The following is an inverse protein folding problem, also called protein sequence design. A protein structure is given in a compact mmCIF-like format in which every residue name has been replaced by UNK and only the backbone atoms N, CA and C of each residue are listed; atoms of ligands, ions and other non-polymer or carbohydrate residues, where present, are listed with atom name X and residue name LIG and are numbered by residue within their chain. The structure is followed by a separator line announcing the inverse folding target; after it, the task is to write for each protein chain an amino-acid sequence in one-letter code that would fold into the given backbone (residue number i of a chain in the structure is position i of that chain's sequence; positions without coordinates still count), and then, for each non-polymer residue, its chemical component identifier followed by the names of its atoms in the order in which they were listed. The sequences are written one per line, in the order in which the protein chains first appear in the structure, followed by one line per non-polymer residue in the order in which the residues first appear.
data_IF_298087118133
#
_entry.id   IF_298087118133
#
_cell.length_a   1.000
_cell.length_b   1.000
_cell.length_c   1.000
_cell.angle_alpha   90.00
_cell.angle_beta   90.00
_cell.angle_gamma   90.00
#
_symmetry.space_group_name_H-M   'P 1'
#
loop_
_entity.id
_entity.type
_entity.pdbx_description
1 polymer ?
#
# COMPACT_ATOMS: atom_id res chain seq x y z
N UNK A 1 -15.70 38.15 -44.37
CA UNK A 1 -15.04 37.97 -43.23
C UNK A 1 -15.45 36.87 -42.13
N UNK A 2 -14.63 35.68 -41.68
CA UNK A 2 -15.04 34.78 -40.92
C UNK A 2 -15.03 35.77 -39.36
N UNK A 3 -16.40 35.44 -38.80
CA UNK A 3 -16.13 35.77 -37.64
C UNK A 3 -15.05 35.61 -36.46
N UNK A 4 -14.71 36.70 -36.11
CA UNK A 4 -13.28 36.85 -35.20
C UNK A 4 -13.59 36.02 -33.91
N UNK A 5 -13.29 34.80 -33.65
CA UNK A 5 -13.53 33.50 -32.40
C UNK A 5 -12.85 34.61 -31.42
N UNK A 6 -13.39 34.98 -30.65
CA UNK A 6 -13.03 35.53 -29.31
C UNK A 6 -11.93 35.23 -28.21
N UNK A 7 -10.61 35.44 -27.96
CA UNK A 7 -10.37 34.49 -27.07
C UNK A 7 -10.59 33.86 -25.82
N UNK A 8 -10.01 32.61 -25.35
CA UNK A 8 -10.52 32.21 -24.47
C UNK A 8 -10.10 32.39 -23.37
N UNK A 9 -10.62 33.06 -21.96
CA UNK A 9 -10.67 33.55 -20.83
C UNK A 9 -9.41 32.93 -20.36
N UNK A 10 -8.75 33.69 -19.29
CA UNK A 10 -7.74 32.88 -18.95
C UNK A 10 -7.59 32.29 -17.73
N UNK A 11 -8.51 32.70 -16.80
CA UNK A 11 -8.94 31.75 -15.58
C UNK A 11 -9.97 30.34 -16.32
N UNK A 12 -10.51 30.21 -17.45
CA UNK A 12 -11.32 28.56 -18.00
C UNK A 12 -9.90 27.95 -18.91
N UNK A 13 -8.79 29.03 -19.16
CA UNK A 13 -7.44 28.37 -19.66
C UNK A 13 -6.87 27.71 -18.48
N UNK A 14 -6.56 28.23 -17.02
CA UNK A 14 -6.26 27.44 -16.32
C UNK A 14 -6.74 26.81 -15.68
N UNK A 15 -7.99 26.44 -15.65
CA UNK A 15 -8.89 25.58 -14.72
C UNK A 15 -8.99 24.59 -15.33
N UNK A 16 -8.70 24.46 -17.04
CA UNK A 16 -8.83 23.40 -17.93
C UNK A 16 -7.14 22.55 -17.94
N UNK A 17 -6.27 23.39 -17.52
CA UNK A 17 -4.79 23.32 -17.72
C UNK A 17 -4.89 22.49 -16.39
N UNK A 18 -5.20 22.41 -15.11
CA UNK A 18 -5.32 22.18 -13.69
C UNK A 18 -6.16 20.31 -14.00
N UNK A 19 -7.00 21.03 -14.35
CA UNK A 19 -8.36 19.36 -14.50
C UNK A 19 -7.18 18.50 -15.55
N UNK A 20 -6.22 18.80 -16.60
CA UNK A 20 -5.31 18.11 -17.21
C UNK A 20 -4.53 17.76 -16.57
N UNK A 21 -3.96 18.23 -15.19
CA UNK A 21 -2.97 17.96 -14.95
C UNK A 21 -1.20 18.50 -15.36
N UNK A 22 -1.48 19.38 -16.20
CA UNK A 22 -0.62 20.22 -17.19
C UNK A 22 -0.07 19.24 -18.46
N UNK A 23 -0.63 18.01 -18.55
CA UNK A 23 -0.82 17.25 -19.26
C UNK A 23 -1.49 17.11 -20.78
N UNK A 24 -1.56 16.25 -21.90
CA UNK A 24 -2.25 16.15 -22.58
C UNK A 24 -3.66 15.07 -21.96
N UNK A 25 -5.04 15.52 -22.12
CA UNK A 25 -6.02 14.41 -21.39
C UNK A 25 -5.87 13.30 -22.16
N UNK A 26 -5.15 12.69 -22.94
CA UNK A 26 -5.33 11.60 -24.26
C UNK A 26 -4.25 10.89 -23.62
N UNK A 27 -2.94 11.48 -23.54
CA UNK A 27 -1.57 10.61 -23.80
C UNK A 27 -0.43 11.11 -23.06
N UNK A 28 -1.03 12.07 -21.86
CA UNK A 28 0.12 12.82 -21.20
C UNK A 28 1.19 13.68 -21.55
N UNK A 29 1.62 13.53 -23.05
CA UNK A 29 2.43 14.35 -23.66
C UNK A 29 2.27 15.99 -23.33
N UNK A 30 3.86 16.65 -22.58
CA UNK A 30 3.94 17.49 -22.33
C UNK A 30 3.24 18.39 -23.29
N UNK A 31 3.65 20.14 -22.35
CA UNK A 31 3.62 21.33 -23.53
C UNK A 31 4.39 21.41 -24.73
N UNK A 32 4.15 21.81 -25.99
CA UNK A 32 3.02 22.86 -26.13
C UNK A 32 1.60 21.36 -26.14
N UNK A 33 0.35 22.02 -25.20
CA UNK A 33 -1.18 21.93 -25.28
C UNK A 33 -2.32 22.94 -26.30
N UNK A 34 -2.91 22.31 -26.76
CA UNK A 34 -3.92 22.66 -27.69
C UNK A 34 -5.45 22.68 -26.70
N UNK A 35 -6.42 24.09 -27.11
CA UNK A 35 -6.94 23.66 -26.49
C UNK A 35 -8.29 23.29 -27.20
N UNK A 36 -8.90 22.08 -27.44
CA UNK A 36 -9.77 21.30 -28.37
C UNK A 36 -11.46 21.77 -27.78
N UNK A 37 -12.11 22.26 -28.77
CA UNK A 37 -13.55 22.19 -28.24
C UNK A 37 -14.20 20.73 -28.25
N UNK A 38 -14.74 20.29 -27.08
CA UNK A 38 -15.19 18.94 -27.39
C UNK A 38 -16.62 19.07 -28.04
N UNK A 39 -17.75 20.19 -28.00
CA UNK A 39 -18.58 20.56 -28.62
C UNK A 39 -17.95 21.57 -30.32
N UNK A 40 -18.01 21.36 -31.35
CA UNK A 40 -16.99 22.04 -32.33
C UNK A 40 -18.01 23.65 -32.34
N UNK A 41 -16.77 24.77 -32.45
CA UNK A 41 -16.94 26.72 -32.31
C UNK A 41 -18.27 26.70 -33.15
N UNK A 42 -17.96 26.11 -34.16
CA UNK A 42 -19.31 26.52 -35.52
C UNK A 42 -21.00 25.99 -35.07
N UNK A 43 -21.36 24.99 -33.73
CA UNK A 43 -22.10 24.78 -33.04
C UNK A 43 -22.25 25.33 -31.66
N UNK A 44 -21.37 25.68 -30.76
CA UNK A 44 -21.23 26.06 -29.18
C UNK A 44 -21.16 27.75 -29.56
N UNK A 45 -20.28 27.98 -30.13
CA UNK A 45 -19.98 29.60 -30.32
C UNK A 45 -19.65 29.99 -28.83
N UNK A 46 -19.42 29.45 -27.62
CA UNK A 46 -19.08 29.85 -26.52
C UNK A 46 -17.81 29.01 -25.83
N UNK A 47 -17.08 29.70 -24.69
CA UNK A 47 -16.09 28.83 -24.08
C UNK A 47 -16.24 28.94 -22.75
N UNK A 48 -16.78 26.89 -23.13
CA UNK A 48 -17.20 26.82 -21.34
C UNK A 48 -16.21 25.84 -20.91
N UNK A 49 -15.74 25.82 -19.77
CA UNK A 49 -14.98 24.96 -19.01
C UNK A 49 -15.21 23.44 -19.28
N UNK A 50 -16.45 22.94 -19.16
CA UNK A 50 -16.77 21.52 -19.16
C UNK A 50 -17.23 21.65 -21.04
N UNK A 51 -16.47 22.06 -21.58
CA UNK A 51 -16.82 22.10 -23.23
C UNK A 51 -15.56 22.23 -23.99
N UNK A 52 -14.13 22.23 -23.00
CA UNK A 52 -12.62 22.24 -23.47
C UNK A 52 -12.18 21.59 -22.58
N UNK A 53 -11.37 20.49 -23.62
CA UNK A 53 -10.04 20.28 -23.35
C UNK A 53 -8.40 20.45 -23.81
N UNK A 54 -7.58 19.55 -22.56
CA UNK A 54 -6.42 20.29 -23.28
C UNK A 54 -5.23 18.83 -23.83
N UNK A 55 -5.09 18.96 -25.76
CA UNK A 55 -4.54 18.31 -25.85
C UNK A 55 -3.37 18.68 -26.61
N UNK A 56 -2.39 17.66 -27.06
CA UNK A 56 -1.21 18.00 -27.96
C UNK A 56 -1.77 17.76 -29.42
N UNK A 57 -0.66 18.53 -29.96
CA UNK A 57 -1.19 18.55 -31.28
C UNK A 57 -1.46 17.71 -32.15
N UNK A 58 -0.62 16.28 -31.84
CA UNK A 58 -0.94 14.99 -32.83
C UNK A 58 -2.57 14.31 -31.94
N UNK A 59 -3.06 14.40 -30.57
CA UNK A 59 -4.10 14.03 -30.26
C UNK A 59 -5.45 15.08 -30.83
N UNK A 60 -4.79 16.60 -30.72
CA UNK A 60 -5.81 17.29 -31.21
C UNK A 60 -6.10 17.17 -33.29
N UNK A 61 -5.22 17.09 -33.85
CA UNK A 61 -5.31 15.98 -35.17
C UNK A 61 -6.23 15.25 -35.62
N UNK A 62 -5.66 14.25 -34.17
CA UNK A 62 -6.17 12.70 -34.30
C UNK A 62 -7.36 12.89 -34.42
N UNK A 63 -8.09 13.57 -33.46
CA UNK A 63 -9.25 13.79 -33.15
C UNK A 63 -10.44 14.28 -34.13
N UNK A 64 -9.75 15.25 -34.60
CA UNK A 64 -10.63 15.89 -35.97
C UNK A 64 -10.99 14.95 -36.97
N UNK A 65 -9.72 14.19 -37.40
CA UNK A 65 -9.59 13.23 -38.69
C UNK A 65 -9.84 11.78 -38.59
N UNK A 66 -10.05 11.56 -37.10
CA UNK A 66 -10.71 10.36 -36.54
C UNK A 66 -12.08 10.59 -36.19
N UNK A 67 -12.45 11.46 -35.93
CA UNK A 67 -14.01 12.11 -35.34
C UNK A 67 -14.71 11.42 -34.26
N UNK A 68 -13.36 11.56 -33.26
CA UNK A 68 -13.71 10.51 -32.28
C UNK A 68 -14.83 11.04 -31.51
N UNK A 69 -15.54 12.35 -31.55
CA UNK A 69 -16.76 12.86 -31.64
C UNK A 69 -16.99 13.32 -29.49
N UNK A 70 -18.01 13.75 -29.47
CA UNK A 70 -18.24 14.34 -28.30
C UNK A 70 -18.55 13.36 -26.82
N UNK A 71 -18.55 12.11 -27.37
CA UNK A 71 -18.60 11.38 -26.23
C UNK A 71 -17.30 11.24 -25.89
N UNK A 72 -16.47 10.62 -26.45
CA UNK A 72 -15.01 10.23 -26.17
C UNK A 72 -13.97 11.35 -26.00
N UNK A 73 -14.14 12.46 -26.53
CA UNK A 73 -13.33 13.42 -25.73
C UNK A 73 -14.17 13.93 -24.17
N UNK A 74 -15.33 13.64 -23.61
CA UNK A 74 -16.39 13.85 -22.79
C UNK A 74 -15.73 12.67 -21.94
N UNK A 75 -15.79 12.01 -22.23
CA UNK A 75 -14.17 10.67 -21.54
C UNK A 75 -13.40 10.74 -21.16
N UNK A 76 -12.82 11.19 -22.36
CA UNK A 76 -11.28 11.84 -21.80
C UNK A 76 -11.01 13.18 -20.62
N UNK A 77 -12.05 13.89 -21.10
CA UNK A 77 -12.16 15.04 -20.06
C UNK A 77 -12.24 15.02 -18.85
N UNK A 78 -13.51 13.88 -18.46
CA UNK A 78 -13.99 13.38 -17.43
C UNK A 78 -13.10 12.41 -16.32
N UNK A 79 -11.42 11.30 -17.28
CA UNK A 79 -10.85 10.72 -16.89
C UNK A 79 -9.44 10.59 -17.94
N UNK A 80 -8.76 11.82 -17.70
CA UNK A 80 -7.63 11.94 -18.15
C UNK A 80 -6.46 11.27 -18.03
N UNK A 81 -5.25 11.34 -18.79
CA UNK A 81 -4.09 10.53 -19.00
C UNK A 81 -3.67 10.29 -17.26
N UNK A 82 -3.52 11.51 -16.35
CA UNK A 82 -3.13 11.85 -15.58
C UNK A 82 -3.58 10.68 -14.52
N UNK A 83 -5.16 10.97 -14.22
CA UNK A 83 -6.06 9.97 -13.17
C UNK A 83 -5.92 8.27 -13.75
N UNK A 84 -5.92 8.44 -15.31
CA UNK A 84 -6.21 7.05 -15.68
C UNK A 84 -4.37 6.30 -15.37
N UNK A 85 -3.53 6.64 -15.14
CA UNK A 85 -2.21 6.34 -14.52
C UNK A 85 -1.95 6.34 -13.51
N UNK A 86 -2.77 7.17 -12.88
CA UNK A 86 -2.51 7.09 -11.24
C UNK A 86 -3.83 6.51 -10.70
N UNK A 87 -4.79 6.19 -11.35
CA UNK A 87 -6.09 5.23 -10.30
C UNK A 87 -5.09 3.66 -10.67
N UNK A 88 -4.52 2.97 -11.07
CA UNK A 88 -4.07 2.20 -11.71
C UNK A 88 -2.82 1.67 -10.28
N UNK A 89 -2.32 2.84 -9.88
CA UNK A 89 -1.37 2.65 -8.68
C UNK A 89 -1.96 2.62 -7.38
N UNK A 90 -3.36 3.54 -7.40
CA UNK A 90 -4.50 3.50 -6.34
C UNK A 90 -5.16 2.29 -5.46
N UNK A 91 -5.38 1.28 -6.73
CA UNK A 91 -6.44 0.05 -6.72
C UNK A 91 -5.45 -1.05 -5.89
N UNK A 92 -4.23 -0.48 -5.91
CA UNK A 92 -3.40 -1.85 -5.03
C UNK A 92 -3.00 -1.48 -3.63
N UNK A 93 -3.61 -0.78 -2.82
CA UNK A 93 -3.38 -1.21 -1.36
C UNK A 93 -3.24 -2.70 -0.86
N UNK A 94 -2.49 -3.35 -1.95
CA UNK A 94 -2.22 -4.64 -1.26
C UNK A 94 -1.73 -4.81 -0.01
N UNK A 95 -2.39 -5.42 0.55
CA UNK A 95 -1.59 -5.76 1.70
C UNK A 95 -0.07 -6.47 1.34
N UNK A 96 0.85 -5.92 1.58
CA UNK A 96 2.44 -5.94 1.73
C UNK A 96 2.59 -7.45 3.00
N UNK A 97 3.43 -7.65 2.70
CA UNK A 97 4.25 -9.29 4.00
C UNK A 97 5.60 -8.78 3.87
N UNK A 98 6.39 -9.18 5.00
CA UNK A 98 7.50 -9.12 4.84
C UNK A 98 8.17 -10.32 4.70
N UNK A 99 9.18 -10.95 3.89
CA UNK A 99 9.66 -12.19 3.63
C UNK A 99 11.23 -12.20 4.04
N UNK A 100 12.21 -12.86 4.26
CA UNK A 100 13.04 -13.33 4.68
C UNK A 100 14.03 -14.16 4.02
N UNK A 101 15.15 -13.93 3.29
CA UNK A 101 15.93 -14.24 2.29
C UNK A 101 17.04 -14.89 2.80
N UNK A 102 17.42 -16.37 3.25
CA UNK A 102 18.84 -16.34 3.50
C UNK A 102 19.32 -16.72 2.68
N UNK A 103 20.70 -16.13 1.90
CA UNK A 103 21.40 -16.23 1.31
C UNK A 103 23.17 -17.03 1.36
N UNK A 104 23.76 -17.46 0.57
CA UNK A 104 25.26 -17.94 0.96
C UNK A 104 25.75 -17.03 0.55
N UNK A 105 25.75 -15.78 0.20
CA UNK A 105 26.82 -15.19 0.10
C UNK A 105 27.33 -14.63 1.38
N UNK A 106 28.38 -13.99 1.13
CA UNK A 106 28.81 -12.76 2.46
C UNK A 106 28.29 -11.35 2.35
N UNK A 107 28.05 -10.61 3.43
CA UNK A 107 27.86 -9.42 3.20
C UNK A 107 28.36 -8.69 2.37
N UNK A 108 29.66 -8.40 2.59
CA UNK A 108 31.00 -8.12 1.79
C UNK A 108 30.69 -8.08 0.11
N UNK A 109 29.85 -9.48 -0.21
CA UNK A 109 29.82 -10.00 -1.95
C UNK A 109 28.90 -9.70 -2.22
N UNK A 110 27.75 -9.14 -1.47
CA UNK A 110 26.15 -8.88 -1.70
C UNK A 110 26.09 -7.22 -1.66
N UNK A 111 27.21 -6.74 -2.85
CA UNK A 111 27.11 -5.36 -3.66
C UNK A 111 26.44 -4.78 -4.48
N UNK A 112 26.27 -3.40 -3.95
CA UNK A 112 25.17 -3.00 -4.56
C UNK A 112 24.32 -3.28 -5.96
N UNK A 113 25.32 -3.96 -6.81
CA UNK A 113 24.91 -4.42 -7.55
C UNK A 113 23.82 -5.69 -7.61
N UNK A 114 24.43 -6.34 -7.06
CA UNK A 114 23.23 -7.33 -6.57
C UNK A 114 21.77 -7.15 -6.10
N UNK A 115 22.29 -6.04 -4.50
CA UNK A 115 21.05 -5.75 -4.07
C UNK A 115 20.24 -4.86 -5.29
N UNK A 116 20.72 -4.52 -6.31
CA UNK A 116 19.57 -4.15 -7.57
C UNK A 116 18.90 -5.71 -7.85
N UNK A 117 20.27 -6.77 -8.64
CA UNK A 117 19.73 -7.17 -9.18
C UNK A 117 18.17 -8.32 -8.55
N UNK A 118 18.41 -8.09 -7.02
CA UNK A 118 17.64 -9.46 -6.28
C UNK A 118 16.25 -8.91 -6.68
N UNK A 119 15.30 -7.57 -6.56
CA UNK A 119 14.15 -7.18 -6.79
C UNK A 119 13.85 -7.81 -8.50
N UNK A 120 14.84 -7.42 -9.40
CA UNK A 120 14.22 -7.51 -10.26
C UNK A 120 14.29 -8.89 -10.99
N UNK A 121 14.86 -10.27 -10.23
CA UNK A 121 15.07 -11.43 -10.29
C UNK A 121 13.56 -12.09 -9.69
N UNK A 122 12.88 -11.68 -8.38
CA UNK A 122 12.23 -11.61 -7.74
C UNK A 122 10.77 -11.87 -8.51
N UNK A 123 10.67 -10.22 -9.40
CA UNK A 123 9.74 -9.25 -10.00
C UNK A 123 9.90 -10.40 -11.43
N UNK A 124 10.62 -10.66 -11.86
CA UNK A 124 10.72 -11.32 -13.08
C UNK A 124 9.99 -13.05 -13.23
N UNK A 125 10.61 -13.68 -12.02
CA UNK A 125 9.76 -14.68 -11.40
C UNK A 125 8.56 -14.70 -10.90
N UNK A 126 8.37 -13.63 -10.45
CA UNK A 126 6.05 -13.88 -10.06
C UNK A 126 5.43 -13.06 -11.40
N UNK A 127 6.24 -12.53 -12.16
CA UNK A 127 5.41 -11.63 -13.35
C UNK A 127 5.13 -10.24 -12.95
N UNK A 128 5.82 -9.93 -11.75
CA UNK A 128 4.87 -8.05 -10.93
C UNK A 128 6.34 -7.25 -11.99
N UNK A 129 5.68 -6.10 -11.24
CA UNK A 129 6.66 -4.83 -11.69
C UNK A 129 7.65 -5.01 -10.66
N UNK A 130 9.09 -4.41 -11.63
CA UNK A 130 10.24 -4.44 -9.73
C UNK A 130 10.16 -3.18 -8.81
N UNK A 131 9.12 -2.41 -8.88
CA UNK A 131 8.69 -1.45 -7.63
C UNK A 131 8.23 -1.98 -6.39
N UNK A 132 7.33 -3.27 -7.28
CA UNK A 132 6.81 -3.98 -5.87
C UNK A 132 7.55 -5.47 -4.84
N UNK A 133 9.26 -5.27 -5.23
CA UNK A 133 10.09 -5.84 -4.45
C UNK A 133 10.75 -4.67 -3.60
N UNK A 134 10.44 -4.59 -2.77
CA UNK A 134 11.67 -3.32 -1.57
C UNK A 134 12.62 -4.45 -0.79
N UNK A 135 13.91 -4.04 -0.63
CA UNK A 135 14.42 -4.53 0.02
C UNK A 135 14.39 -3.18 1.63
N UNK A 136 14.05 -4.22 2.52
CA UNK A 136 14.01 -3.19 3.79
C UNK A 136 14.74 -3.77 4.55
N UNK A 137 15.81 -4.62 5.38
CA UNK A 137 16.78 -4.31 5.53
C UNK A 137 18.15 -5.91 5.30
N UNK A 138 19.18 -6.23 5.20
CA UNK A 138 20.10 -7.05 5.55
C UNK A 138 20.88 -6.89 6.80
N UNK A 139 20.88 -8.34 7.03
CA UNK A 139 21.35 -8.55 8.27
C UNK A 139 22.75 -9.18 8.40
N UNK A 140 24.03 -9.34 9.20
CA UNK A 140 25.23 -9.06 8.68
C UNK A 140 25.26 -10.79 9.90
N UNK A 141 25.94 -11.82 9.25
CA UNK A 141 25.58 -13.65 9.92
C UNK A 141 25.75 -13.99 8.83
N UNK A 142 24.54 -15.28 8.38
CA UNK A 142 24.07 -16.16 7.37
C UNK A 142 23.22 -14.64 6.69
N UNK A 143 24.02 -14.38 5.62
CA UNK A 143 23.02 -12.98 4.81
C UNK A 143 21.81 -12.85 4.51
N UNK A 144 20.67 -12.43 5.38
CA UNK A 144 19.84 -12.80 5.56
C UNK A 144 18.85 -10.71 5.10
N UNK A 145 18.15 -11.24 4.24
CA UNK A 145 17.64 -10.13 3.20
C UNK A 145 16.22 -10.36 3.47
N UNK A 146 15.73 -9.44 3.59
CA UNK A 146 14.00 -8.53 3.95
C UNK A 146 13.94 -7.77 2.98
N UNK A 147 12.75 -8.38 2.48
CA UNK A 147 11.84 -7.77 1.20
C UNK A 147 10.47 -7.49 1.40
N UNK A 148 10.09 -6.26 1.18
CA UNK A 148 8.22 -5.99 1.06
C UNK A 148 7.78 -6.94 -0.43
N UNK A 149 7.06 -7.32 -0.30
CA UNK A 149 5.97 -8.01 -0.97
C UNK A 149 4.36 -8.08 -1.01
N UNK A 150 3.87 -7.93 -2.17
CA UNK A 150 2.28 -8.23 -2.34
C UNK A 150 2.25 -9.54 -1.31
N UNK A 151 1.00 -9.76 -0.62
CA UNK A 151 0.64 -10.99 0.19
C UNK A 151 0.79 -12.31 -0.88
N UNK A 152 -0.60 -12.41 -2.08
CA UNK A 152 -0.11 -13.29 -3.11
C UNK A 152 1.17 -13.38 -3.60
N UNK A 153 1.96 -12.32 -3.88
CA UNK A 153 3.21 -12.90 -4.85
C UNK A 153 4.21 -13.49 -3.89
N UNK A 154 3.74 -13.28 -2.22
CA UNK A 154 4.70 -13.60 -1.43
C UNK A 154 4.44 -15.42 -1.06
N UNK A 155 3.05 -15.60 -1.36
CA UNK A 155 2.24 -17.19 -1.04
C UNK A 155 3.34 -17.90 -2.35
N UNK A 156 3.13 -17.07 -3.87
CA UNK A 156 3.54 -17.80 -5.09
C UNK A 156 4.95 -18.11 -4.66
N UNK A 157 5.78 -17.06 -4.12
CA UNK A 157 7.34 -17.29 -4.40
C UNK A 157 7.51 -18.24 -3.00
N UNK A 158 6.66 -18.50 -1.76
CA UNK A 158 6.52 -19.71 -0.48
C UNK A 158 6.39 -20.97 -1.37
N UNK A 159 5.01 -21.12 -2.31
CA UNK A 159 5.18 -21.68 -2.71
C UNK A 159 5.87 -22.65 -3.62
N UNK A 160 6.54 -21.99 -4.25
CA UNK A 160 7.74 -21.81 -5.54
C UNK A 160 8.89 -22.66 -4.81
N UNK A 161 9.03 -22.04 -3.76
CA UNK A 161 10.37 -22.79 -3.18
C UNK A 161 9.98 -24.05 -2.44
N UNK A 162 8.89 -24.42 -1.72
CA UNK A 162 8.39 -25.30 -1.08
C UNK A 162 8.30 -26.41 -2.02
N UNK A 163 7.79 -26.44 -3.85
CA UNK A 163 7.70 -26.90 -4.59
C UNK A 163 8.96 -27.06 -5.25
N UNK A 164 10.14 -26.90 -4.69
CA UNK A 164 11.47 -27.01 -5.39
C UNK A 164 11.30 -26.42 -6.83
N UNK A 165 10.78 -25.06 -7.49
CA UNK A 165 10.66 -24.73 -8.73
C UNK A 165 11.54 -24.47 -9.11
N UNK A 166 12.18 -25.46 -10.80
CA UNK A 166 13.00 -25.15 -11.53
C UNK A 166 13.64 -23.82 -12.09
N UNK A 167 12.43 -22.50 -12.04
CA UNK A 167 12.17 -21.25 -12.80
C UNK A 167 12.78 -20.70 -10.90
N UNK A 168 12.08 -21.11 -9.87
CA UNK A 168 13.01 -20.59 -8.64
C UNK A 168 14.15 -20.45 -8.93
N UNK A 169 15.01 -21.84 -8.62
CA UNK A 169 16.44 -21.98 -8.94
C UNK A 169 17.52 -21.18 -9.83
N UNK A 170 16.67 -21.14 -10.86
CA UNK A 170 16.99 -20.37 -12.04
C UNK A 170 17.27 -19.09 -11.69
N UNK A 171 16.16 -18.29 -11.64
CA UNK A 171 16.58 -16.55 -10.90
C UNK A 171 17.04 -16.51 -9.97
N UNK A 172 17.11 -17.27 -8.80
CA UNK A 172 17.82 -17.09 -7.93
C UNK A 172 18.83 -17.65 -7.02
N UNK A 173 19.83 -18.80 -8.33
CA UNK A 173 20.49 -18.90 -8.31
C UNK A 173 22.22 -18.19 -8.27
N UNK A 174 22.61 -17.24 -8.96
CA UNK A 174 23.51 -15.85 -8.36
C UNK A 174 23.28 -15.02 -7.36
N UNK A 175 22.61 -15.35 -6.49
CA UNK A 175 22.19 -15.36 -4.57
C UNK A 175 22.37 -16.29 -3.87
N UNK A 176 22.72 -17.82 -4.59
CA UNK A 176 22.86 -19.08 -3.49
C UNK A 176 21.78 -19.35 -2.32
N UNK A 177 20.51 -19.13 -2.71
CA UNK A 177 19.66 -19.09 -2.10
C UNK A 177 19.84 -20.38 -1.01
N UNK A 178 19.33 -20.05 -0.08
CA UNK A 178 19.50 -20.99 1.50
C UNK A 178 18.27 -21.74 1.69
N UNK A 179 17.20 -20.46 2.03
CA UNK A 179 16.05 -20.50 2.77
C UNK A 179 14.84 -19.55 2.45
N UNK A 180 13.84 -19.43 2.19
CA UNK A 180 12.58 -18.11 2.17
C UNK A 180 11.91 -18.61 3.52
N UNK A 181 11.29 -17.80 3.88
CA UNK A 181 10.46 -17.56 4.98
C UNK A 181 9.38 -16.51 5.25
N UNK A 182 8.35 -16.51 5.69
CA UNK A 182 7.83 -15.28 6.27
C UNK A 182 8.60 -14.95 7.18
N UNK A 183 8.87 -13.13 7.63
CA UNK A 183 9.69 -12.58 8.63
C UNK A 183 8.61 -12.84 9.68
N UNK A 184 9.15 -13.67 10.35
CA UNK A 184 8.52 -14.19 11.96
C UNK A 184 8.53 -12.26 12.48
N UNK A 185 7.08 -11.96 12.96
CA UNK A 185 6.65 -10.82 13.51
C UNK A 185 7.20 -11.18 14.65
N UNK A 186 7.67 -10.67 15.52
CA UNK A 186 7.93 -10.96 16.77
C UNK A 186 7.14 -10.88 17.40
N UNK A 187 6.55 -12.27 18.06
CA UNK A 187 5.36 -12.42 18.95
C UNK A 187 5.46 -11.78 20.48
N UNK A 188 4.96 -10.75 20.90
CA UNK A 188 5.21 -10.40 22.05
C UNK A 188 4.00 -10.31 23.21
N UNK A 189 3.00 -11.32 22.87
CA UNK A 189 1.75 -11.61 23.62
C UNK A 189 0.57 -11.87 23.33
N UNK A 190 -0.23 -12.58 24.26
CA UNK A 190 -1.90 -12.30 23.51
C UNK A 190 -2.40 -11.66 24.48
N UNK A 191 -3.86 -11.03 23.79
CA UNK A 191 -4.95 -9.96 24.02
C UNK A 191 -5.46 -10.83 25.12
N UNK A 192 -5.99 -10.58 26.32
CA UNK A 192 -6.32 -11.39 27.27
C UNK A 192 -7.85 -10.21 27.98
N UNK A 193 -8.95 -10.66 28.79
CA UNK A 193 -10.03 -9.48 28.90
C UNK A 193 -10.17 -8.82 28.17
N UNK A 194 -11.48 -7.89 28.71
CA UNK A 194 -12.17 -7.24 28.14
C UNK A 194 -11.66 -6.12 27.32
N UNK A 195 -11.66 -6.05 26.02
CA UNK A 195 -11.31 -4.90 25.08
C UNK A 195 -11.74 -4.12 24.55
N UNK A 196 -11.70 -3.09 24.57
CA UNK A 196 -12.61 -1.41 24.16
C UNK A 196 -11.43 -1.13 22.44
N UNK A 197 -12.20 0.10 22.45
CA UNK A 197 -11.89 0.72 21.33
C UNK A 197 -10.28 1.56 21.49
N UNK A 198 -10.34 1.80 22.64
CA UNK A 198 -9.01 2.54 22.87
C UNK A 198 -8.07 1.90 23.91
N UNK A 199 -8.49 0.69 24.74
CA UNK A 199 -7.36 0.04 25.53
C UNK A 199 -7.86 -1.18 25.56
N UNK A 200 -6.95 -2.13 25.33
CA UNK A 200 -6.91 -3.77 25.23
C UNK A 200 -5.38 -4.16 26.83
N UNK A 201 -6.14 -4.99 27.30
CA UNK A 201 -4.49 -5.58 27.94
C UNK A 201 -4.34 -6.88 27.39
N UNK A 202 -3.07 -7.27 27.62
CA UNK A 202 -1.99 -8.35 27.10
C UNK A 202 -1.26 -8.93 28.18
N UNK A 203 -1.03 -10.26 28.33
CA UNK A 203 -0.44 -11.31 28.77
C UNK A 203 1.04 -11.40 27.82
N UNK A 204 2.23 -10.40 28.29
CA UNK A 204 3.34 -10.06 27.60
C UNK A 204 4.35 -11.58 27.81
N UNK A 205 5.08 -11.57 26.93
CA UNK A 205 6.00 -12.77 27.30
C UNK A 205 7.38 -12.06 28.22
N UNK A 206 8.50 -12.37 28.79
CA UNK A 206 8.84 -11.62 29.16
C UNK A 206 9.85 -11.08 28.67
N UNK A 207 10.48 -10.10 29.26
CA UNK A 207 11.24 -9.14 28.23
C UNK A 207 10.69 -8.91 26.60
N UNK A 208 10.05 -9.19 26.13
CA UNK A 208 9.62 -9.02 24.70
C UNK A 208 9.32 -7.59 24.46
N UNK A 209 9.09 -6.88 25.30
CA UNK A 209 8.57 -5.70 25.36
C UNK A 209 8.41 -4.46 25.94
N UNK A 210 8.86 -2.59 26.16
CA UNK A 210 8.90 -2.57 26.80
C UNK A 210 7.91 -1.31 27.57
N UNK A 211 7.59 -0.30 28.09
CA UNK A 211 6.82 0.53 27.94
C UNK A 211 7.39 1.70 26.84
N UNK A 212 6.03 2.45 26.61
CA UNK A 212 5.99 2.94 25.19
C UNK A 212 6.61 2.43 23.75
N UNK A 213 7.33 1.20 24.37
CA UNK A 213 7.07 0.15 22.58
C UNK A 213 5.51 0.14 22.02
N UNK A 214 5.93 0.22 20.37
CA UNK A 214 4.96 0.41 19.61
C UNK A 214 4.58 -1.19 19.08
N UNK A 215 3.53 -1.65 19.71
CA UNK A 215 2.76 -2.90 19.21
C UNK A 215 2.06 -2.95 18.02
N UNK A 216 1.63 -3.87 17.17
CA UNK A 216 0.74 -4.29 16.55
C UNK A 216 0.09 -5.04 16.38
N UNK A 217 -1.49 -5.29 16.07
CA UNK A 217 -2.43 -6.72 16.27
C UNK A 217 -3.14 -6.78 15.27
N UNK A 218 -3.07 -7.70 14.29
CA UNK A 218 -4.18 -8.37 13.60
C UNK A 218 -5.74 -8.24 13.65
N UNK A 219 -6.71 -7.90 13.43
CA UNK A 219 -7.94 -8.11 14.16
C UNK A 219 -8.60 -7.75 12.79
N UNK A 220 -10.36 -8.23 13.08
CA UNK A 220 -11.24 -8.54 11.90
C UNK A 220 -12.70 -7.54 12.46
N UNK A 221 -13.00 -6.40 11.79
CA UNK A 221 -13.79 -5.89 12.38
C UNK A 221 -15.29 -6.11 11.37
N UNK A 222 -15.88 -6.22 12.18
CA UNK A 222 -17.39 -6.56 11.44
C UNK A 222 -17.91 -5.30 11.00
N UNK A 223 -18.42 -5.28 9.64
CA UNK A 223 -18.85 -4.19 8.87
C UNK A 223 -20.39 -3.88 8.98
N UNK A 224 -21.29 -3.79 9.60
CA UNK A 224 -22.14 -3.88 10.02
C UNK A 224 -22.94 -4.87 10.11
N UNK A 225 -24.31 -4.58 10.52
CA UNK A 225 -25.07 -5.63 11.16
C UNK A 225 -25.77 -6.78 10.78
N UNK A 226 -25.11 -7.02 9.38
CA UNK A 226 -25.12 -8.15 7.91
C UNK A 226 -23.91 -8.55 8.34
N UNK A 227 -23.60 -10.18 9.11
CA UNK A 227 -22.34 -10.63 9.52
C UNK A 227 -21.75 -11.23 8.58
N UNK A 228 -21.51 -10.88 7.22
CA UNK A 228 -21.09 -11.25 6.12
C UNK A 228 -19.56 -10.68 5.33
N UNK A 229 -19.27 -9.63 6.11
CA UNK A 229 -18.41 -8.69 5.80
C UNK A 229 -17.57 -8.36 6.84
N UNK A 230 -15.92 -9.58 6.95
CA UNK A 230 -15.01 -9.13 7.84
C UNK A 230 -13.72 -8.61 6.88
N UNK A 231 -14.02 -7.28 7.38
CA UNK A 231 -12.68 -6.45 7.18
C UNK A 231 -10.80 -6.54 8.13
N UNK A 232 -10.15 -7.34 7.80
CA UNK A 232 -9.27 -7.57 8.29
C UNK A 232 -8.29 -6.48 8.85
N UNK A 233 -8.13 -5.93 9.81
CA UNK A 233 -7.64 -4.95 9.93
C UNK A 233 -6.06 -4.90 10.97
N UNK A 234 -5.66 -3.61 10.81
CA UNK A 234 -4.45 -3.72 11.94
C UNK A 234 -4.78 -2.79 12.50
N UNK A 235 -4.45 -3.02 14.08
CA UNK A 235 -4.43 -2.32 15.15
C UNK A 235 -3.04 -2.05 15.43
N UNK A 236 -2.65 -0.74 15.45
CA UNK A 236 -1.53 -0.24 16.33
C UNK A 236 -1.52 0.23 17.92
N UNK A 237 -0.71 -0.07 18.81
CA UNK A 237 -1.33 -0.06 20.25
C UNK A 237 0.01 0.84 20.79
N UNK A 238 0.36 1.71 21.67
CA UNK A 238 1.85 2.16 22.90
C UNK A 238 1.60 1.40 23.69
N UNK A 239 2.73 0.42 24.30
CA UNK A 239 2.58 0.17 25.82
C UNK A 239 2.71 0.82 26.85
N UNK A 240 1.70 1.27 27.37
CA UNK A 240 1.37 2.59 28.34
C UNK A 240 2.18 2.06 29.67
N UNK A 241 1.61 0.75 30.25
CA UNK A 241 2.75 0.42 31.54
C UNK A 241 2.62 -1.52 31.07
N UNK A 242 3.54 -1.93 32.00
CA UNK A 242 3.78 -3.30 32.02
C UNK A 242 3.75 -3.87 33.49
N UNK A 243 2.84 -4.57 33.56
CA UNK A 243 2.69 -5.29 35.46
C UNK A 243 2.61 -6.07 35.61
N UNK A 244 3.44 -6.59 36.81
CA UNK A 244 3.35 -8.35 36.91
C UNK A 244 2.18 -8.67 38.16
N UNK A 245 1.71 -9.73 37.38
CA UNK A 245 0.81 -9.96 38.14
C UNK A 245 1.53 -11.30 39.04
N UNK A 246 1.41 -11.26 40.25
CA UNK A 246 1.60 -12.49 41.15
C UNK A 246 1.11 -13.32 40.52
N UNK A 247 1.41 -14.56 40.57
CA UNK A 247 1.42 -15.63 39.89
C UNK A 247 0.18 -16.42 41.21
N UNK A 248 0.67 -16.20 42.12
CA UNK A 248 -0.18 -16.43 43.59
C UNK A 248 -1.77 -15.94 43.46
N UNK A 249 -2.04 -15.29 42.90
CA UNK A 249 -2.95 -14.17 42.66
C UNK A 249 -4.52 -15.55 42.04
N UNK A 250 -5.75 -15.82 43.33
CA UNK A 250 -6.75 -16.67 42.58
C UNK A 250 -7.39 -16.44 41.92
N UNK A 251 -8.13 -16.88 40.54
CA UNK A 251 -9.26 -16.52 39.90
C UNK A 251 -10.32 -16.14 40.32
N UNK A 252 -10.57 -16.98 41.65
CA UNK A 252 -12.08 -16.38 41.96
C UNK A 252 -12.17 -15.25 42.70
N UNK A 253 -10.79 -14.82 43.70
CA UNK A 253 -10.35 -12.97 43.96
C UNK A 253 -10.66 -12.04 42.63
N UNK A 254 -10.08 -12.62 41.37
CA UNK A 254 -10.12 -11.25 40.29
C UNK A 254 -11.78 -10.99 39.94
N UNK A 255 -12.47 -12.24 40.02
CA UNK A 255 -14.01 -12.07 40.09
C UNK A 255 -14.70 -10.91 40.54
N UNK A 256 -14.24 -11.03 42.32
CA UNK A 256 -15.13 -10.72 42.92
C UNK A 256 -14.76 -8.63 43.16
N UNK A 257 -13.15 -8.96 42.46
CA UNK A 257 -12.53 -7.45 42.51
C UNK A 257 -13.38 -6.65 41.39
N UNK A 258 -12.76 -7.55 40.02
CA UNK A 258 -14.11 -6.88 38.72
C UNK A 258 -15.46 -6.39 39.49
N UNK A 259 -16.18 -7.10 40.08
CA UNK A 259 -17.29 -6.65 40.78
C UNK A 259 -17.60 -5.67 41.21
N UNK A 260 -16.35 -5.58 42.10
CA UNK A 260 -15.99 -4.15 43.39
C UNK A 260 -15.53 -3.33 42.70
N UNK A 261 -15.20 -2.88 41.90
CA UNK A 261 -14.33 -2.22 40.56
C UNK A 261 -12.98 -1.69 41.65
N UNK A 262 -12.71 -2.47 42.44
CA UNK A 262 -11.25 -2.45 43.83
C UNK A 262 -10.22 -2.68 42.63
N UNK A 263 -9.23 -1.99 42.92
CA UNK A 263 -7.80 -1.89 42.68
C UNK A 263 -7.17 -3.22 43.18
N UNK A 264 -6.88 -4.35 42.54
CA UNK A 264 -6.54 -5.29 43.31
C UNK A 264 -5.18 -4.67 44.46
N UNK A 265 -4.22 -3.63 43.72
CA UNK A 265 -3.42 -3.50 44.90
C UNK A 265 -3.86 -2.63 46.12
N UNK A 266 -4.88 -1.58 45.98
CA UNK A 266 -5.40 -1.16 46.89
C UNK A 266 -5.22 -2.30 48.09
N UNK A 267 -5.79 -3.42 48.02
CA UNK A 267 -5.65 -4.47 49.03
C UNK A 267 -4.55 -5.17 49.10
N UNK A 268 -3.50 -4.72 48.66
CA UNK A 268 -2.47 -5.62 49.28
C UNK A 268 -0.99 -4.81 50.19
N UNK A 269 -1.77 -3.48 51.22
CA UNK A 269 -1.01 -3.54 52.47
C UNK A 269 -1.39 -4.39 53.23
N UNK A 270 -0.81 -4.62 53.89
CA UNK A 270 0.00 -5.70 54.92
C UNK A 270 -0.50 -7.18 54.92
N UNK A 271 1.20 -7.71 53.75
CA UNK A 271 1.90 -8.57 55.25
C UNK A 271 3.57 -8.22 54.81
#
# INVERSE_FOLDING_TARGET
MPESRPAIPTDIKRKILIESGHRCAVCGEGCPLERAHIIPWHKSREHKAEDLIFLCANCHERADKEEWGEKALREYKQKPWVMRRFDKEQITSESVTEIELIIKLKLSDFDERLQTLLPHAIAGLLKIAPQNVQITSIEEGSTKVSITLPIESAEKLLSAYASNDPELIKYLEPFGLLEIRYKMKQYVGTLVGESTSREFRLAVTPEAIREQDIIAVDAELVQSAKKTNLEKIRVWAKVQSIERINPLFPTEAGHELAATRTNPFDKLLSI
#
